data_IF_349850842091
#
_entry.id   IF_349850842091
#
_cell.length_a   1.000
_cell.length_b   1.000
_cell.length_c   1.000
_cell.angle_alpha   90.00
_cell.angle_beta   90.00
_cell.angle_gamma   90.00
#
_symmetry.space_group_name_H-M   'P 1'
#
loop_
_entity.id
_entity.type
_entity.pdbx_description
1 polymer ?
#
# COMPACT_ATOMS: atom_id res chain seq x y z
N UNK A 1 21.17 -45.94 42.01
CA UNK A 1 22.20 -44.96 40.47
C UNK A 1 22.34 -45.64 39.57
N UNK A 2 21.27 -44.90 38.52
CA UNK A 2 21.67 -45.58 36.96
C UNK A 2 21.03 -44.01 36.32
N UNK A 3 21.38 -43.22 35.91
CA UNK A 3 20.96 -42.08 35.22
C UNK A 3 20.81 -42.41 33.82
N UNK A 4 19.70 -42.41 33.68
CA UNK A 4 19.31 -42.46 31.73
C UNK A 4 19.04 -41.00 31.39
N UNK A 5 19.55 -40.43 31.16
CA UNK A 5 19.50 -39.34 30.45
C UNK A 5 18.81 -39.28 29.02
N UNK A 6 17.63 -39.22 28.70
CA UNK A 6 16.97 -39.23 27.15
C UNK A 6 15.92 -38.01 27.79
N UNK A 7 15.70 -36.96 26.72
CA UNK A 7 16.57 -36.54 25.41
C UNK A 7 15.47 -35.00 25.02
N UNK A 8 16.72 -34.04 24.89
CA UNK A 8 15.59 -32.85 24.46
C UNK A 8 14.78 -32.91 23.40
N UNK A 9 13.67 -33.62 23.51
CA UNK A 9 12.48 -32.70 22.07
C UNK A 9 12.59 -31.53 21.71
N UNK A 10 13.56 -31.28 21.35
CA UNK A 10 13.85 -29.99 20.54
C UNK A 10 11.99 -29.46 19.87
N UNK A 11 11.45 -28.35 20.14
CA UNK A 11 10.00 -28.53 19.85
C UNK A 11 10.36 -28.13 18.68
N UNK A 12 9.46 -28.77 17.16
CA UNK A 12 9.78 -28.28 16.15
C UNK A 12 9.00 -26.77 15.92
N UNK A 13 9.85 -26.59 15.40
CA UNK A 13 10.05 -24.83 15.21
C UNK A 13 8.51 -24.31 14.71
N UNK A 14 8.05 -23.29 15.88
CA UNK A 14 7.00 -22.08 14.99
C UNK A 14 7.45 -22.19 14.01
N UNK A 15 7.03 -21.91 12.46
CA UNK A 15 6.83 -21.86 11.64
C UNK A 15 6.20 -20.26 11.67
N UNK A 16 7.04 -19.56 11.66
CA UNK A 16 6.07 -18.44 12.31
C UNK A 16 5.51 -17.32 10.82
N UNK A 17 4.22 -17.47 10.44
CA UNK A 17 3.67 -17.41 9.77
C UNK A 17 3.57 -15.78 9.79
N UNK A 18 4.20 -15.21 9.22
CA UNK A 18 3.97 -13.72 8.92
C UNK A 18 2.76 -13.28 8.21
N UNK A 19 1.67 -12.61 8.89
CA UNK A 19 0.13 -11.97 8.36
C UNK A 19 0.47 -10.46 7.90
N UNK A 20 0.02 -10.44 6.95
CA UNK A 20 0.00 -8.87 6.56
C UNK A 20 -1.34 -8.41 6.49
N UNK A 21 -2.29 -7.75 6.70
CA UNK A 21 -3.19 -7.20 6.35
C UNK A 21 -3.41 -5.75 5.71
N UNK A 22 -3.58 -6.30 4.82
CA UNK A 22 -3.87 -4.30 3.75
C UNK A 22 -5.48 -4.37 3.86
N UNK A 23 -5.77 -2.86 3.65
CA UNK A 23 -7.15 -2.66 3.49
C UNK A 23 -6.92 -1.90 1.92
N UNK A 24 -7.88 -1.74 1.03
CA UNK A 24 -8.35 -1.04 0.10
C UNK A 24 -9.35 -0.28 -0.13
N UNK A 25 -9.52 0.93 0.26
CA UNK A 25 -11.00 1.86 -0.05
C UNK A 25 -10.80 2.88 -1.24
N UNK A 26 -11.94 2.98 -1.63
CA UNK A 26 -12.19 4.26 -2.25
C UNK A 26 -12.92 5.23 -1.32
N UNK A 27 -12.16 6.36 -1.09
CA UNK A 27 -12.60 7.43 -0.07
C UNK A 27 -13.31 8.05 -0.63
N UNK A 28 -13.81 8.83 -1.87
CA UNK A 28 -14.34 9.63 -1.96
C UNK A 28 -14.35 11.28 -1.58
N UNK A 29 -12.95 11.54 -1.45
CA UNK A 29 -12.42 13.01 -0.32
C UNK A 29 -12.10 12.24 1.21
N UNK A 30 -11.21 12.76 1.79
CA UNK A 30 -10.73 12.24 3.20
C UNK A 30 -11.22 13.50 4.05
N UNK A 31 -11.00 14.42 3.64
CA UNK A 31 -11.57 15.91 4.33
C UNK A 31 -12.89 15.75 4.96
N UNK A 32 -13.04 16.06 6.41
CA UNK A 32 -14.40 15.85 6.84
C UNK A 32 -14.30 14.24 7.73
N UNK A 33 -13.79 13.44 6.91
CA UNK A 33 -14.37 12.42 7.22
C UNK A 33 -12.90 11.67 8.15
N UNK A 34 -11.62 12.17 8.48
CA UNK A 34 -10.58 11.83 9.35
C UNK A 34 -11.23 10.58 10.12
N UNK A 35 -11.83 11.16 11.15
CA UNK A 35 -12.48 10.74 12.38
C UNK A 35 -13.46 9.29 12.15
N UNK A 36 -13.84 9.35 11.16
CA UNK A 36 -14.53 8.25 10.69
C UNK A 36 -13.49 7.03 10.23
N UNK A 37 -12.82 7.56 9.17
CA UNK A 37 -11.35 6.86 8.79
C UNK A 37 -10.77 6.38 9.95
N UNK A 38 -10.18 6.95 10.79
CA UNK A 38 -9.59 6.83 11.73
C UNK A 38 -10.39 5.53 12.80
N UNK A 39 -11.94 5.99 13.23
CA UNK A 39 -12.59 4.39 13.79
C UNK A 39 -12.47 3.46 12.80
N UNK A 40 -12.86 3.15 11.67
CA UNK A 40 -12.75 2.26 10.71
C UNK A 40 -11.76 1.55 10.85
N UNK A 41 -10.01 2.39 10.96
CA UNK A 41 -8.75 1.54 10.79
C UNK A 41 -8.83 1.50 12.07
N UNK A 42 -9.23 1.79 13.26
CA UNK A 42 -9.39 0.96 14.59
C UNK A 42 -9.61 0.08 14.71
N UNK A 43 -11.21 -0.74 14.45
CA UNK A 43 -11.83 -1.91 14.30
C UNK A 43 -11.26 -2.94 13.29
N UNK A 44 -10.28 -2.57 12.29
CA UNK A 44 -9.43 -3.13 11.82
C UNK A 44 -7.69 -3.47 11.90
N UNK A 45 -7.90 -3.59 13.42
CA UNK A 45 -6.35 -3.84 14.13
C UNK A 45 -5.17 -4.94 13.63
N UNK A 46 -5.66 -5.32 12.73
CA UNK A 46 -4.80 -6.60 11.58
C UNK A 46 -4.42 -5.76 10.70
N UNK A 47 -5.11 -4.70 10.12
CA UNK A 47 -4.04 -3.72 8.92
C UNK A 47 -3.12 -3.09 9.43
N UNK A 48 -2.03 -3.46 8.30
CA UNK A 48 -0.54 -2.90 8.51
C UNK A 48 -0.54 -1.96 7.44
N UNK A 49 -1.29 -1.41 6.35
CA UNK A 49 -1.18 -1.23 5.04
C UNK A 49 -2.58 -1.01 4.80
N UNK A 50 -3.27 0.17 4.14
CA UNK A 50 -4.48 0.98 4.26
C UNK A 50 -4.17 1.91 2.35
N UNK A 51 -4.62 1.35 1.52
CA UNK A 51 -4.45 1.62 -0.03
C UNK A 51 -5.85 2.59 0.09
N UNK A 52 -5.82 4.24 -0.39
CA UNK A 52 -6.88 5.08 -0.56
C UNK A 52 -7.02 5.25 -1.77
N UNK A 53 -7.55 5.43 -2.51
CA UNK A 53 -8.21 6.10 -3.77
C UNK A 53 -9.38 6.52 -3.46
N UNK A 54 -9.42 7.78 -4.66
CA UNK A 54 -10.18 8.97 -4.53
C UNK A 54 -9.94 9.61 -3.18
N UNK A 55 -8.26 10.00 -3.21
CA UNK A 55 -8.34 10.62 -1.12
C UNK A 55 -8.34 12.28 -2.05
N UNK A 56 -8.65 12.93 -3.31
CA UNK A 56 -9.31 14.41 -3.37
C UNK A 56 -7.78 15.27 -2.80
N UNK A 57 -6.62 14.81 -2.05
CA UNK A 57 -6.00 16.00 -1.43
C UNK A 57 -4.83 16.56 -2.61
N UNK A 58 -5.00 17.94 -2.52
CA UNK A 58 -3.16 18.28 -3.47
C UNK A 58 -1.91 17.87 -2.65
N UNK A 59 -1.12 18.18 -3.69
CA UNK A 59 0.34 17.68 -3.09
C UNK A 59 0.83 18.64 -2.03
N UNK A 60 0.50 19.97 -1.97
CA UNK A 60 0.48 20.83 -0.53
C UNK A 60 -0.22 20.04 0.63
N UNK A 61 -1.75 20.12 0.50
CA UNK A 61 -2.39 19.25 1.58
C UNK A 61 -1.91 17.98 2.06
N UNK A 62 -1.96 17.08 0.98
CA UNK A 62 -1.05 15.66 1.58
C UNK A 62 0.09 15.82 2.79
N UNK A 63 0.75 16.82 2.86
CA UNK A 63 1.98 17.54 3.96
C UNK A 63 0.97 17.29 5.08
N UNK A 64 -0.24 17.67 5.68
CA UNK A 64 -0.73 18.34 6.83
C UNK A 64 -1.86 16.99 6.83
N UNK A 65 -2.12 15.90 5.79
CA UNK A 65 -2.95 14.88 6.64
C UNK A 65 -2.18 13.81 7.15
N UNK A 66 -2.68 13.52 8.19
CA UNK A 66 -2.53 12.58 9.09
C UNK A 66 -3.78 11.88 9.31
N UNK A 67 -3.23 10.44 9.76
CA UNK A 67 -4.37 9.59 11.08
C UNK A 67 -3.80 9.18 11.93
N UNK A 68 -4.30 9.05 13.08
CA UNK A 68 -3.82 8.39 14.05
C UNK A 68 -3.22 7.28 13.99
N UNK A 69 -1.57 6.91 14.53
CA UNK A 69 -0.78 5.54 14.47
C UNK A 69 -0.70 5.09 13.11
N UNK A 70 -0.78 5.87 11.66
CA UNK A 70 -0.43 5.80 10.10
C UNK A 70 0.20 6.89 9.77
N UNK A 71 1.04 6.58 8.97
CA UNK A 71 2.26 7.34 8.21
C UNK A 71 2.00 7.10 6.63
N UNK A 72 2.00 8.27 6.40
CA UNK A 72 1.70 8.41 4.42
C UNK A 72 2.90 7.82 4.36
N UNK A 73 3.08 6.96 3.28
CA UNK A 73 3.70 5.77 2.92
C UNK A 73 4.32 6.17 0.73
N UNK A 74 3.16 6.45 0.06
CA UNK A 74 3.52 7.59 -0.86
C UNK A 74 2.15 7.90 -1.15
N UNK A 75 2.10 9.10 -1.54
CA UNK A 75 0.45 9.60 -2.56
C UNK A 75 0.90 10.06 -4.19
N UNK A 76 -0.08 10.20 -4.56
CA UNK A 76 -0.08 10.84 -6.04
C UNK A 76 -1.20 11.60 -6.23
N UNK A 77 -1.30 13.15 -6.23
CA UNK A 77 -1.88 14.03 -6.33
C UNK A 77 -2.70 14.64 -7.43
N UNK A 78 -3.80 14.80 -7.46
CA UNK A 78 -4.24 15.24 -9.27
C UNK A 78 -3.36 16.82 -8.89
N UNK A 79 -3.22 17.30 -10.00
CA UNK A 79 -2.81 18.71 -10.05
C UNK A 79 -3.58 19.51 -11.46
N UNK A 80 -3.83 19.01 -12.44
CA UNK A 80 -4.77 19.55 -12.82
C UNK A 80 -6.15 19.57 -12.67
N UNK A 81 -7.05 18.22 -12.89
CA UNK A 81 -7.99 18.09 -12.72
C UNK A 81 -8.33 17.75 -10.82
N UNK A 82 -9.58 18.00 -10.64
CA UNK A 82 -10.52 17.97 -9.28
C UNK A 82 -10.12 16.36 -8.96
N UNK A 83 -10.63 16.00 -7.67
CA UNK A 83 -10.73 14.69 -7.12
C UNK A 83 -10.10 13.45 -7.61
N UNK A 84 -9.94 12.56 -7.48
CA UNK A 84 -9.60 11.65 -7.63
C UNK A 84 -7.71 11.04 -6.38
N UNK A 85 -6.74 11.15 -7.25
CA UNK A 85 -5.62 10.43 -6.12
C UNK A 85 -5.46 9.24 -5.43
N UNK A 86 -4.76 8.74 -5.45
CA UNK A 86 -4.02 7.54 -4.83
C UNK A 86 -2.91 7.98 -3.60
N UNK A 87 -3.43 7.08 -2.36
CA UNK A 87 -2.06 7.08 -1.29
C UNK A 87 -2.64 5.39 -0.41
N UNK A 88 -1.01 4.84 -0.19
CA UNK A 88 -0.97 4.12 0.80
C UNK A 88 -0.34 4.81 2.10
N UNK A 89 -1.02 4.19 2.86
CA UNK A 89 -0.12 4.43 4.38
C UNK A 89 -0.26 3.15 4.98
N UNK A 90 1.29 3.55 5.56
CA UNK A 90 1.30 2.16 6.69
C UNK A 90 1.30 2.45 8.27
N UNK A 91 1.07 1.38 9.09
CA UNK A 91 0.86 1.55 10.59
C UNK A 91 2.61 2.44 10.75
N UNK A 92 2.75 3.08 11.25
CA UNK A 92 4.01 4.08 12.33
C UNK A 92 5.17 2.75 12.46
N UNK A 93 4.55 1.72 12.93
CA UNK A 93 5.97 0.61 13.19
C UNK A 93 6.53 0.06 11.80
N UNK A 94 5.79 0.13 10.71
CA UNK A 94 5.83 -0.74 9.58
C UNK A 94 6.94 -0.12 8.41
N UNK A 95 7.78 -0.77 7.91
CA UNK A 95 9.27 -0.14 7.49
C UNK A 95 8.81 -0.39 5.84
N UNK A 96 8.87 0.61 5.20
CA UNK A 96 8.61 0.08 3.56
C UNK A 96 9.50 1.16 3.07
N UNK A 97 9.86 1.19 1.64
CA UNK A 97 10.27 1.66 0.76
C UNK A 97 9.46 1.75 -0.51
N UNK A 98 9.62 3.57 -0.85
CA UNK A 98 8.63 3.89 -1.59
C UNK A 98 9.39 3.32 -3.06
N UNK A 99 8.67 2.96 -3.81
CA UNK A 99 8.62 2.41 -5.39
C UNK A 99 8.63 3.17 -6.37
N UNK A 100 9.61 4.49 -6.14
CA UNK A 100 9.46 5.79 -6.93
C UNK A 100 9.40 5.33 -8.19
N UNK A 101 10.44 4.13 -9.26
CA UNK A 101 9.98 3.81 -10.37
C UNK A 101 9.30 2.86 -10.78
N UNK A 102 8.15 2.77 -10.08
CA UNK A 102 6.80 2.48 -10.62
C UNK A 102 5.83 3.29 -10.22
N UNK A 103 6.03 4.31 -9.65
CA UNK A 103 4.89 5.42 -8.75
C UNK A 103 5.03 6.24 -10.11
N UNK A 104 5.55 6.48 -10.70
CA UNK A 104 6.49 7.95 -12.01
C UNK A 104 5.65 6.92 -13.35
N UNK A 105 5.46 6.11 -13.46
CA UNK A 105 4.30 5.76 -14.41
C UNK A 105 2.75 6.16 -14.16
N UNK A 106 2.31 7.07 -13.30
CA UNK A 106 0.79 7.47 -13.06
C UNK A 106 0.95 8.35 -13.68
N UNK A 107 -0.52 8.16 -14.83
CA UNK A 107 -0.85 9.05 -15.44
C UNK A 107 -2.17 10.03 -15.31
N UNK A 108 -2.45 11.21 -14.26
CA UNK A 108 -3.64 11.70 -13.85
C UNK A 108 -4.42 11.77 -14.14
N UNK A 109 -5.63 11.32 -13.96
CA UNK A 109 -7.12 11.11 -14.29
C UNK A 109 -7.27 9.57 -15.73
N UNK A 110 -6.27 9.07 -15.65
CA UNK A 110 -6.00 8.29 -16.50
C UNK A 110 -5.78 6.39 -16.23
N UNK A 111 -4.54 6.50 -14.99
CA UNK A 111 -4.29 4.91 -13.88
C UNK A 111 -2.99 5.95 -12.87
N UNK A 112 -3.91 6.04 -11.71
CA UNK A 112 -2.83 6.68 -10.36
C UNK A 112 -2.01 5.33 -9.58
N UNK A 113 -1.02 5.75 -9.09
CA UNK A 113 -0.34 4.73 -8.85
C UNK A 113 0.07 4.95 -7.07
N UNK A 114 -0.02 4.17 -6.38
CA UNK A 114 1.34 4.24 -5.06
C UNK A 114 1.41 2.71 -4.64
N UNK A 115 2.88 2.74 -4.57
CA UNK A 115 3.47 1.22 -4.68
C UNK A 115 4.72 1.50 -3.98
N UNK A 116 4.73 0.47 -2.94
CA UNK A 116 5.85 0.76 -1.99
C UNK A 116 5.79 -1.28 -1.65
N UNK A 117 7.04 -1.32 -1.27
CA UNK A 117 7.81 -2.95 -1.07
C UNK A 117 8.24 -3.00 0.68
N UNK A 118 7.25 -3.63 1.59
CA UNK A 118 7.49 -4.14 2.90
C UNK A 118 8.58 -4.81 3.11
N UNK A 119 9.47 -3.98 4.20
CA UNK A 119 10.97 -4.24 3.97
C UNK A 119 11.41 -6.05 4.76
N UNK A 120 10.28 -5.84 5.71
CA UNK A 120 10.16 -7.64 6.70
C UNK A 120 9.71 -8.28 5.77
N UNK A 121 8.94 -8.62 5.09
CA UNK A 121 7.77 -9.83 4.17
C UNK A 121 8.06 -9.79 2.49
N UNK A 122 9.38 -9.32 2.36
CA UNK A 122 9.71 -9.12 0.85
C UNK A 122 8.03 -8.77 -0.47
N UNK A 123 7.57 -8.17 0.24
CA UNK A 123 6.02 -7.84 -0.70
C UNK A 123 6.24 -6.34 -1.08
N UNK A 124 5.52 -6.79 -2.15
CA UNK A 124 4.95 -5.07 -3.40
C UNK A 124 3.51 -4.98 -3.43
N UNK A 125 3.13 -3.50 -2.34
CA UNK A 125 2.04 -3.14 -2.34
C UNK A 125 1.89 -2.31 -3.68
N UNK A 126 0.62 -2.07 -4.33
CA UNK A 126 0.57 -1.70 -5.54
C UNK A 126 -0.75 -0.80 -5.56
N UNK A 127 -1.25 0.05 -4.94
CA UNK A 127 -2.56 0.92 -4.89
C UNK A 127 -2.64 1.06 -6.37
N UNK A 128 -4.02 0.59 -6.89
CA UNK A 128 -4.58 1.58 -8.69
C UNK A 128 -5.52 1.82 -8.44
N UNK A 129 -5.63 3.38 -8.74
CA UNK A 129 -7.04 3.78 -9.27
C UNK A 129 -6.93 4.14 -10.94
N UNK A 130 -8.15 3.41 -11.54
CA UNK A 130 -8.37 4.39 -12.95
C UNK A 130 -9.83 4.90 -12.81
N UNK A 131 -9.48 6.41 -13.39
CA UNK A 131 -11.06 7.31 -13.52
C UNK A 131 -12.36 6.14 -14.50
N UNK A 132 -13.26 6.28 -13.90
CA UNK A 132 -14.21 5.94 -14.78
C UNK A 132 -14.16 6.03 -16.27
N UNK A 133 -14.32 7.47 -16.22
CA UNK A 133 -14.22 8.22 -17.59
C UNK A 133 -13.04 8.69 -18.21
N UNK A 134 -11.27 7.94 -17.65
CA UNK A 134 -9.98 7.76 -18.27
C UNK A 134 -9.83 6.82 -19.11
N UNK A 135 -9.19 7.25 -20.24
CA UNK A 135 -8.81 6.66 -21.52
C UNK A 135 -8.19 4.89 -21.03
N UNK A 136 -9.13 4.53 -21.55
CA UNK A 136 -8.76 2.67 -21.20
C UNK A 136 -7.35 2.11 -22.14
N UNK A 137 -7.36 2.81 -23.51
CA UNK A 137 -5.72 2.49 -23.80
C UNK A 137 -4.97 2.52 -23.25
N UNK A 138 -5.01 4.15 -22.37
CA UNK A 138 -3.82 4.91 -21.66
C UNK A 138 -3.61 4.05 -20.33
N UNK A 139 -4.55 3.58 -19.80
CA UNK A 139 -4.57 2.79 -18.73
C UNK A 139 -4.00 1.96 -18.74
N UNK A 140 -4.11 0.81 -19.80
CA UNK A 140 -3.71 -0.35 -20.31
C UNK A 140 -2.00 -0.48 -20.57
N UNK A 141 -2.03 0.70 -21.39
CA UNK A 141 -0.50 0.91 -21.54
C UNK A 141 0.46 1.06 -20.39
N UNK A 142 -0.22 2.02 -19.54
CA UNK A 142 0.41 2.48 -18.17
C UNK A 142 0.76 1.19 -17.50
N UNK A 143 -0.97 0.23 -17.26
CA UNK A 143 -1.01 -0.99 -16.70
C UNK A 143 0.34 -2.35 -16.98
N UNK A 144 1.09 -1.95 -18.47
CA UNK A 144 1.91 -3.01 -18.94
C UNK A 144 3.04 -2.74 -18.25
N UNK A 145 3.34 -1.10 -18.57
CA UNK A 145 4.88 -0.64 -18.18
C UNK A 145 5.04 -1.03 -16.87
N UNK A 146 4.03 -0.96 -16.55
CA UNK A 146 3.84 -1.13 -14.27
C UNK A 146 4.52 -2.47 -14.28
N UNK A 147 3.88 -3.83 -14.91
CA UNK A 147 4.53 -5.11 -15.20
C UNK A 147 5.48 -5.34 -15.70
N UNK A 148 5.96 -4.38 -16.45
CA UNK A 148 7.60 -4.58 -17.30
C UNK A 148 8.69 -4.02 -16.20
N UNK A 149 7.88 -2.89 -15.25
CA UNK A 149 9.06 -2.30 -13.82
C UNK A 149 8.90 -3.20 -13.45
N UNK A 150 8.09 -4.19 -12.60
CA UNK A 150 7.97 -4.67 -11.70
C UNK A 150 8.89 -6.16 -12.13
N UNK A 151 8.40 -6.47 -13.47
CA UNK A 151 9.66 -7.98 -13.55
C UNK A 151 10.59 -7.93 -13.94
N UNK A 152 11.77 -6.88 -13.73
CA UNK A 152 12.89 -6.38 -13.88
C UNK A 152 13.29 -6.75 -11.98
N UNK A 153 12.32 -6.79 -11.27
CA UNK A 153 12.94 -6.50 -10.11
C UNK A 153 12.72 -8.33 -9.31
N UNK A 154 11.40 -9.03 -9.95
CA UNK A 154 10.75 -10.77 -9.77
C UNK A 154 10.86 -11.08 -10.78
N UNK A 155 11.96 -12.22 -11.21
CA UNK A 155 11.83 -13.07 -12.70
C UNK A 155 10.29 -13.89 -12.36
N UNK A 156 10.04 -14.41 -11.36
CA UNK A 156 8.46 -14.93 -11.17
C UNK A 156 7.28 -14.52 -11.43
N UNK A 157 7.40 -13.11 -11.61
CA UNK A 157 6.22 -12.33 -11.66
C UNK A 157 5.74 -12.21 -13.63
N UNK A 158 6.80 -12.91 -14.52
CA UNK A 158 6.77 -12.67 -15.50
C UNK A 158 6.70 -14.22 -16.42
#
# INVERSE_FOLDING_TARGET
MRNKIRGNESKIGDDHCVNVGVLHLNVQGVHGKEGALEMFLSDHKNSEVACFSEHWLKEEEVAFFSLHGWKIAHSFSRSVMGRGGVMTLCRSAVNFVCHSDVNRHSVEFHCELSSIKLVNVDLLIIAVYRSPSGNMHIFLDTFEKLFNSIGKYDSRII
#
